data_IF_639151971047
#
_entry.id   IF_639151971047
#
_cell.length_a   1.000
_cell.length_b   1.000
_cell.length_c   1.000
_cell.angle_alpha   90.00
_cell.angle_beta   90.00
_cell.angle_gamma   90.00
#
_symmetry.space_group_name_H-M   'P 1'
#
loop_
_entity.id
_entity.type
_entity.pdbx_description
1 polymer ?
#
# COMPACT_ATOMS: atom_id res chain seq x y z
N UNK A 1 6.66 9.00 -23.95
CA UNK A 1 6.81 10.60 -22.56
C UNK A 1 6.75 9.34 -21.19
N UNK A 2 7.00 9.57 -20.40
CA UNK A 2 6.69 9.02 -19.30
C UNK A 2 5.91 9.43 -18.49
N UNK A 3 4.67 8.55 -18.06
CA UNK A 3 3.41 9.04 -17.53
C UNK A 3 3.78 9.52 -15.88
N UNK A 4 2.91 10.68 -15.54
CA UNK A 4 3.28 11.46 -14.47
C UNK A 4 2.24 11.20 -13.33
N UNK A 5 2.21 11.49 -11.67
CA UNK A 5 1.27 11.33 -11.54
C UNK A 5 1.15 13.17 -10.72
N UNK A 6 0.28 13.50 -11.34
CA UNK A 6 -0.22 14.74 -10.93
C UNK A 6 -1.02 14.92 -9.81
N UNK A 7 -1.73 13.86 -9.64
CA UNK A 7 -2.01 13.99 -7.96
C UNK A 7 -2.55 12.98 -6.91
N UNK A 8 -2.60 13.04 -6.03
CA UNK A 8 -2.94 11.68 -4.81
C UNK A 8 -3.62 11.69 -3.76
N UNK A 9 -4.15 10.96 -3.46
CA UNK A 9 -4.92 11.43 -2.15
C UNK A 9 -5.28 9.70 -1.19
N UNK A 10 -5.67 9.93 0.21
CA UNK A 10 -5.15 8.48 0.86
C UNK A 10 -6.33 8.76 2.40
N UNK A 11 -7.20 8.11 2.37
CA UNK A 11 -8.33 7.94 3.28
C UNK A 11 -7.84 6.93 4.14
N UNK A 12 -8.14 7.12 5.33
CA UNK A 12 -8.15 5.60 6.34
C UNK A 12 -8.97 5.57 7.63
N UNK A 13 -8.85 4.63 8.10
CA UNK A 13 -9.38 4.55 9.26
C UNK A 13 -8.73 4.43 11.16
N UNK A 14 -9.80 5.18 11.53
CA UNK A 14 -8.87 5.21 12.98
C UNK A 14 -7.99 5.02 13.79
N UNK A 15 -7.84 3.64 13.76
CA UNK A 15 -7.11 2.30 13.94
C UNK A 15 -5.76 2.79 12.92
N UNK A 16 -5.73 3.11 11.74
CA UNK A 16 -4.47 3.60 10.65
C UNK A 16 -4.38 4.65 11.12
N UNK A 17 -4.96 5.52 11.42
CA UNK A 17 -4.69 7.33 11.21
C UNK A 17 -4.04 7.15 12.90
N UNK A 18 -3.48 6.03 13.68
CA UNK A 18 -2.76 6.13 14.67
C UNK A 18 -1.07 5.16 14.54
N UNK A 19 -1.23 4.59 13.23
CA UNK A 19 -0.16 4.02 13.02
C UNK A 19 0.87 5.31 12.24
N UNK A 20 2.24 4.16 12.13
CA UNK A 20 3.14 5.30 11.70
C UNK A 20 2.82 6.25 10.84
N UNK A 21 2.67 5.98 9.66
CA UNK A 21 1.93 6.86 8.45
C UNK A 21 0.86 7.90 9.04
N UNK A 22 -0.09 7.71 9.80
CA UNK A 22 -0.94 8.61 10.84
C UNK A 22 -0.50 9.98 10.21
N UNK A 23 0.57 10.69 10.34
CA UNK A 23 0.83 12.20 10.13
C UNK A 23 0.82 12.66 8.58
N UNK A 24 0.73 11.26 7.51
CA UNK A 24 1.09 11.56 6.25
C UNK A 24 -0.38 11.36 5.44
N UNK A 25 -1.24 10.80 5.98
CA UNK A 25 -2.98 10.59 5.57
C UNK A 25 -3.50 11.33 4.87
N UNK A 26 -4.35 12.06 4.11
CA UNK A 26 -5.13 13.37 3.58
C UNK A 26 -6.09 13.30 4.67
N UNK A 27 -6.90 12.13 4.93
CA UNK A 27 -8.01 12.34 6.01
C UNK A 27 -8.05 10.82 6.72
N UNK A 28 -8.36 11.15 7.99
CA UNK A 28 -8.45 9.96 8.76
C UNK A 28 -9.94 10.34 9.20
N UNK A 29 -10.88 9.14 8.89
CA UNK A 29 -12.40 8.75 9.50
C UNK A 29 -12.34 9.16 11.01
N UNK A 30 -13.79 9.16 11.60
CA UNK A 30 -14.00 9.25 12.86
C UNK A 30 -13.54 7.82 13.25
N UNK A 31 -14.73 7.30 12.52
CA UNK A 31 -15.42 5.34 13.01
C UNK A 31 -15.44 4.98 11.88
N UNK A 32 -15.38 3.41 11.93
CA UNK A 32 -15.26 2.39 10.35
C UNK A 32 -16.05 2.57 10.09
N UNK A 33 -17.75 2.89 9.58
CA UNK A 33 -18.64 3.11 9.37
C UNK A 33 -19.00 4.50 8.26
N UNK A 34 -17.82 5.14 8.37
CA UNK A 34 -17.68 6.74 8.06
C UNK A 34 -19.29 7.43 7.87
N UNK A 35 -20.20 6.77 8.74
CA UNK A 35 -21.17 7.29 8.73
C UNK A 35 -22.36 6.77 7.90
N UNK A 36 -22.06 5.35 7.51
CA UNK A 36 -23.14 4.09 6.46
C UNK A 36 -23.81 3.57 7.08
N UNK A 37 -24.56 2.74 6.90
CA UNK A 37 -25.23 1.95 7.60
C UNK A 37 -24.67 0.39 7.13
N UNK A 38 -24.00 0.23 6.37
CA UNK A 38 -23.14 -1.10 6.15
C UNK A 38 -21.79 -0.61 6.09
N UNK A 39 -20.43 -1.39 6.64
CA UNK A 39 -18.90 -1.67 6.09
C UNK A 39 -19.25 -1.55 4.17
N UNK A 40 -20.01 -2.19 3.44
CA UNK A 40 -19.36 -2.47 2.13
C UNK A 40 -19.81 -0.88 1.73
N UNK A 41 -20.78 0.33 1.79
CA UNK A 41 -20.85 1.66 1.86
C UNK A 41 -20.07 2.08 2.27
N UNK A 42 -19.48 1.82 3.42
CA UNK A 42 -18.04 2.82 3.80
C UNK A 42 -16.88 2.05 2.95
N UNK A 43 -16.67 1.38 2.68
CA UNK A 43 -15.69 1.17 1.61
C UNK A 43 -15.89 1.54 0.31
N UNK A 44 -17.09 1.45 -0.06
CA UNK A 44 -17.53 2.32 -1.71
C UNK A 44 -17.14 4.03 -1.41
N UNK A 45 -17.73 4.30 -0.19
CA UNK A 45 -17.65 5.71 -0.11
C UNK A 45 -15.97 6.34 0.61
N UNK A 46 -15.15 5.36 0.93
CA UNK A 46 -14.11 6.10 1.20
C UNK A 46 -13.10 5.98 -0.60
N UNK A 47 -13.75 4.96 -1.19
CA UNK A 47 -12.91 4.98 -2.27
C UNK A 47 -13.10 5.72 -3.39
N UNK A 48 -14.60 6.33 -3.26
CA UNK A 48 -14.78 7.66 -3.78
C UNK A 48 -14.67 8.80 -3.07
N UNK A 49 -14.32 9.00 -1.93
CA UNK A 49 -13.00 10.26 -1.61
C UNK A 49 -11.61 10.13 -1.82
N UNK A 50 -11.33 8.69 -2.08
CA UNK A 50 -10.08 9.03 -2.41
C UNK A 50 -9.99 9.60 -4.01
N UNK A 51 -10.80 9.09 -5.05
CA UNK A 51 -10.88 9.73 -6.49
C UNK A 51 -10.67 10.94 -6.46
N UNK A 52 -12.39 11.56 -5.91
CA UNK A 52 -12.54 12.91 -5.95
C UNK A 52 -10.94 13.65 -5.34
N UNK A 53 -10.20 13.08 -3.93
CA UNK A 53 -9.36 13.91 -3.40
C UNK A 53 -8.14 13.85 -4.09
N UNK A 54 -7.90 13.05 -5.39
CA UNK A 54 -6.55 12.93 -5.82
C UNK A 54 -7.27 13.73 -7.00
N UNK A 55 -7.96 13.95 -7.55
CA UNK A 55 -8.73 14.64 -8.84
C UNK A 55 -8.39 16.61 -8.02
N UNK A 56 -8.77 16.55 -6.95
CA UNK A 56 -8.50 18.06 -6.45
C UNK A 56 -7.05 18.07 -6.18
N UNK A 57 -6.36 17.47 -5.89
CA UNK A 57 -4.61 17.35 -5.64
C UNK A 57 -4.15 17.62 -6.85
N UNK A 58 -4.75 16.97 -8.16
CA UNK A 58 -4.19 17.14 -9.39
C UNK A 58 -4.79 18.54 -9.96
N UNK A 59 -5.53 19.24 -9.16
CA UNK A 59 -6.16 20.57 -10.24
C UNK A 59 -7.06 20.57 -11.38
N UNK A 60 -7.50 19.55 -11.38
CA UNK A 60 -7.97 18.98 -12.70
C UNK A 60 -9.84 18.71 -12.48
N UNK A 61 -10.37 18.91 -13.78
CA UNK A 61 -12.29 18.82 -13.56
C UNK A 61 -12.28 17.14 -13.55
N UNK A 62 -13.39 16.68 -12.76
CA UNK A 62 -13.79 15.11 -13.22
C UNK A 62 -13.78 15.05 -14.75
N UNK A 63 -13.97 15.93 -15.42
CA UNK A 63 -14.25 15.87 -16.86
C UNK A 63 -12.70 15.68 -17.91
N UNK A 64 -11.74 15.96 -17.53
CA UNK A 64 -10.67 15.54 -17.64
C UNK A 64 -10.21 14.35 -17.78
N UNK A 65 -10.76 13.32 -17.23
CA UNK A 65 -10.74 12.28 -16.82
C UNK A 65 -11.15 11.73 -17.92
N UNK A 66 -10.68 10.45 -18.29
CA UNK A 66 -10.59 9.53 -19.09
C UNK A 66 -10.86 7.88 -19.12
N UNK A 67 -10.38 7.78 -17.56
CA UNK A 67 -10.76 6.62 -17.58
C UNK A 67 -10.61 6.29 -15.62
N UNK A 68 -11.19 5.27 -15.49
CA UNK A 68 -11.14 4.80 -13.70
C UNK A 68 -10.22 3.52 -14.05
N UNK A 69 -9.29 3.17 -13.39
CA UNK A 69 -8.41 1.48 -12.98
C UNK A 69 -8.96 1.51 -11.38
N UNK A 70 -9.57 0.61 -11.22
CA UNK A 70 -10.06 0.43 -9.61
C UNK A 70 -10.28 -0.98 -9.54
N UNK A 71 -9.54 -1.27 -8.34
CA UNK A 71 -10.39 -3.12 -7.64
C UNK A 71 -10.62 -2.60 -5.92
N UNK A 72 -11.24 -4.09 -5.55
CA UNK A 72 -10.94 -3.92 -4.33
C UNK A 72 -11.11 -5.34 -3.81
N UNK A 73 -11.57 -5.95 -2.49
CA UNK A 73 -10.70 -7.34 -2.25
C UNK A 73 -12.20 -8.08 -2.60
N UNK A 74 -13.37 -7.72 -2.85
CA UNK A 74 -15.00 -8.48 -2.34
C UNK A 74 -14.94 -8.48 -3.17
N UNK A 75 -16.37 -9.80 -3.52
CA UNK A 75 -16.44 -10.46 -4.90
C UNK A 75 -17.52 -9.15 -5.59
N UNK A 76 -17.07 -9.84 -7.47
CA UNK A 76 -16.95 -8.81 -8.21
C UNK A 76 -16.66 -7.43 -8.03
N UNK A 77 -15.65 -7.30 -6.89
CA UNK A 77 -15.10 -5.73 -6.88
C UNK A 77 -16.03 -4.76 -6.61
N UNK A 78 -17.05 -4.89 -5.67
CA UNK A 78 -18.39 -4.68 -5.28
C UNK A 78 -18.00 -3.12 -5.35
N UNK A 79 -17.17 -2.78 -4.48
CA UNK A 79 -16.83 -1.45 -3.95
C UNK A 79 -16.81 -0.54 -4.79
N UNK A 80 -15.76 -1.19 -5.57
CA UNK A 80 -14.90 -0.42 -6.78
C UNK A 80 -15.96 0.10 -7.87
N UNK A 81 -17.01 -0.92 -8.16
CA UNK A 81 -18.19 -0.83 -9.23
C UNK A 81 -18.72 -0.02 -8.81
N UNK A 82 -19.18 -0.22 -7.39
CA UNK A 82 -20.44 1.04 -6.87
C UNK A 82 -19.55 2.55 -6.68
N UNK A 83 -18.23 3.14 -6.78
CA UNK A 83 -18.12 4.28 -6.74
C UNK A 83 -18.11 4.32 -7.83
N UNK A 84 -17.59 3.92 -9.13
CA UNK A 84 -17.15 4.26 -10.50
C UNK A 84 -18.44 4.52 -10.55
N UNK A 85 -19.56 3.42 -10.41
CA UNK A 85 -20.85 4.29 -10.95
C UNK A 85 -21.87 5.82 -10.70
N UNK A 86 -20.77 6.44 -10.01
CA UNK A 86 -20.93 8.25 -9.60
C UNK A 86 -20.13 9.01 -10.66
N UNK A 87 -19.50 8.86 -10.89
CA UNK A 87 -18.47 9.07 -12.16
C UNK A 87 -19.04 9.07 -13.66
N UNK A 88 -18.67 9.87 -14.61
CA UNK A 88 -18.81 10.27 -16.13
C UNK A 88 -17.77 10.14 -16.69
N UNK A 89 -16.82 8.85 -16.38
CA UNK A 89 -15.82 8.70 -17.04
C UNK A 89 -15.96 6.95 -17.62
N UNK A 90 -14.67 6.46 -18.63
CA UNK A 90 -14.33 5.10 -18.55
C UNK A 90 -14.45 3.84 -17.50
N UNK A 91 -14.43 3.35 -17.10
CA UNK A 91 -14.43 1.84 -16.03
C UNK A 91 -13.74 0.49 -16.63
N UNK A 92 -12.53 0.37 -15.75
CA UNK A 92 -12.06 -1.37 -16.07
C UNK A 92 -11.79 -1.29 -14.07
N UNK A 93 -12.93 -2.48 -14.33
CA UNK A 93 -12.33 -3.11 -12.98
C UNK A 93 -11.37 -4.18 -12.67
N UNK A 94 -10.61 -4.14 -11.95
CA UNK A 94 -9.02 -5.04 -11.58
C UNK A 94 -8.81 -5.94 -10.32
N UNK A 95 -8.36 -6.99 -10.67
CA UNK A 95 -8.32 -7.83 -9.77
C UNK A 95 -7.39 -8.60 -9.49
N UNK A 96 -6.26 -8.05 -8.85
CA UNK A 96 -4.77 -8.61 -8.62
C UNK A 96 -4.90 -8.67 -6.85
N UNK A 97 -6.05 -8.82 -6.06
CA UNK A 97 -6.31 -9.12 -4.57
C UNK A 97 -5.40 -7.01 -4.45
N UNK A 98 -4.60 -7.47 -3.74
CA UNK A 98 -3.82 -6.84 -2.48
C UNK A 98 -2.55 -6.16 -3.59
N UNK A 99 -2.28 -6.68 -4.40
CA UNK A 99 -1.63 -5.88 -6.04
C UNK A 99 -1.84 -4.80 -6.53
N UNK A 100 -3.44 -5.16 -6.19
CA UNK A 100 -4.25 -4.05 -7.16
C UNK A 100 -3.71 -2.66 -7.90
N UNK A 101 -2.60 -1.62 -7.00
CA UNK A 101 -2.60 -0.84 -7.06
C UNK A 101 -1.70 -0.95 -7.85
N UNK A 102 -0.83 -1.82 -7.85
CA UNK A 102 0.87 -0.95 -8.83
C UNK A 102 0.24 -2.09 -10.33
N UNK A 103 -0.95 -2.90 -10.37
CA UNK A 103 -1.69 -3.68 -11.35
C UNK A 103 -2.19 -2.15 -12.19
N UNK A 104 -2.90 -2.13 -11.42
CA UNK A 104 -3.99 -0.49 -11.91
C UNK A 104 -2.96 0.73 -12.83
N UNK A 105 -1.37 0.98 -12.26
CA UNK A 105 -0.29 2.10 -12.36
C UNK A 105 0.51 1.54 -13.78
N UNK A 106 0.49 0.18 -13.56
CA UNK A 106 1.19 -0.58 -14.63
C UNK A 106 0.54 -0.65 -15.89
N UNK A 107 -0.94 -0.54 -16.14
CA UNK A 107 -1.85 -0.68 -16.95
C UNK A 107 -2.08 0.71 -17.66
N UNK A 108 -2.68 1.61 -16.49
CA UNK A 108 -2.66 2.99 -16.96
C UNK A 108 -1.34 3.51 -17.48
N UNK A 109 -0.19 3.42 -17.25
CA UNK A 109 1.12 3.84 -18.10
C UNK A 109 1.22 3.17 -19.12
N UNK A 110 1.18 2.33 -19.37
CA UNK A 110 0.89 1.77 -20.80
C UNK A 110 -0.16 1.84 -21.70
N UNK A 111 -1.15 2.51 -21.62
CA UNK A 111 -2.26 3.17 -22.28
C UNK A 111 -1.78 4.06 -22.58
N UNK A 112 -1.42 4.70 -21.54
CA UNK A 112 -0.96 6.42 -21.46
C UNK A 112 0.43 6.52 -22.85
N UNK A 113 1.86 5.57 -22.49
CA UNK A 113 2.59 5.56 -23.48
C UNK A 113 2.30 4.93 -24.73
N UNK A 114 1.02 4.08 -25.01
CA UNK A 114 0.16 3.85 -26.33
C UNK A 114 -0.45 5.28 -26.67
N UNK A 115 -0.83 6.42 -26.20
CA UNK A 115 -1.80 7.45 -26.62
C UNK A 115 -3.21 7.21 -26.65
N UNK A 116 -3.38 6.05 -26.26
CA UNK A 116 -5.26 6.17 -26.17
C UNK A 116 -5.67 6.54 -25.05
N UNK A 117 -5.35 7.22 -23.74
CA UNK A 117 -6.08 8.12 -22.87
C UNK A 117 -4.60 9.05 -22.73
N UNK A 118 -5.25 10.34 -21.90
CA UNK A 118 -3.92 10.91 -21.33
C UNK A 118 -4.26 11.26 -20.12
N UNK A 119 -5.58 10.85 -19.16
CA UNK A 119 -5.67 10.81 -17.85
C UNK A 119 -5.98 9.89 -17.24
N UNK A 120 -5.51 8.94 -16.50
CA UNK A 120 -6.16 8.04 -16.05
C UNK A 120 -6.33 8.20 -14.51
N UNK A 121 -7.45 7.80 -13.56
CA UNK A 121 -7.13 7.54 -11.91
C UNK A 121 -7.25 5.81 -11.87
N UNK A 122 -6.05 5.37 -10.90
CA UNK A 122 -5.83 4.44 -10.56
C UNK A 122 -6.40 4.23 -8.62
N UNK A 123 -7.09 4.03 -8.89
CA UNK A 123 -7.43 3.75 -7.07
C UNK A 123 -8.22 2.46 -6.46
N UNK A 124 -7.35 1.67 -5.58
CA UNK A 124 -7.94 0.85 -4.57
C UNK A 124 -7.85 1.10 -3.12
N UNK A 125 -9.19 0.31 -2.56
CA UNK A 125 -8.85 -0.13 -1.35
C UNK A 125 -9.69 -1.12 -0.78
N UNK A 126 -9.86 -0.85 0.66
CA UNK A 126 -10.23 -2.34 1.46
C UNK A 126 -10.52 -1.61 2.62
N UNK A 127 -11.63 -2.66 3.75
CA UNK A 127 -12.15 -2.78 4.76
C UNK A 127 -12.00 -3.47 5.58
N UNK A 128 -11.64 -3.30 7.29
CA UNK A 128 -11.20 -4.63 7.83
C UNK A 128 -12.48 -5.62 7.78
N UNK A 129 -14.18 -4.87 8.33
CA UNK A 129 -15.15 -5.78 8.46
C UNK A 129 -15.55 -6.35 7.12
N UNK A 130 -15.17 -5.93 6.32
CA UNK A 130 -16.08 -6.46 5.11
C UNK A 130 -14.72 -7.56 4.92
N UNK A 131 -13.69 -7.03 4.65
CA UNK A 131 -12.70 -8.40 4.27
C UNK A 131 -12.75 -9.70 5.41
N UNK A 132 -12.93 -9.64 6.63
CA UNK A 132 -12.62 -9.95 7.62
C UNK A 132 -13.86 -11.08 7.57
N UNK A 133 -15.20 -10.48 7.84
CA UNK A 133 -16.77 -11.09 7.09
C UNK A 133 -16.41 -11.66 5.68
N UNK A 134 -15.81 -11.61 4.56
CA UNK A 134 -15.58 -12.74 3.43
C UNK A 134 -15.03 -13.55 3.86
N UNK A 135 -13.43 -13.50 3.81
CA UNK A 135 -12.36 -14.62 4.45
C UNK A 135 -12.43 -15.39 5.64
N UNK A 136 -12.39 -14.51 6.59
CA UNK A 136 -12.74 -15.20 8.02
C UNK A 136 -14.05 -15.02 8.83
N UNK A 137 -14.89 -15.33 8.60
CA UNK A 137 -16.17 -14.59 9.06
C UNK A 137 -16.40 -16.58 10.05
N UNK A 138 -17.56 -16.21 10.89
CA UNK A 138 -18.23 -15.19 11.73
C UNK A 138 -17.63 -14.31 12.24
N UNK A 139 -17.44 -12.95 11.95
CA UNK A 139 -16.55 -11.87 13.00
C UNK A 139 -17.55 -11.77 14.13
N UNK A 140 -18.42 -12.23 14.47
CA UNK A 140 -19.48 -12.32 15.92
C UNK A 140 -18.67 -13.48 16.92
N UNK A 141 -18.01 -14.10 16.23
CA UNK A 141 -17.31 -15.39 16.79
C UNK A 141 -15.62 -15.17 17.61
N UNK A 142 -15.32 -13.98 17.03
CA UNK A 142 -14.20 -13.65 17.52
C UNK A 142 -13.07 -14.57 17.12
N UNK A 143 -12.29 -14.94 15.76
CA UNK A 143 -10.96 -15.62 15.88
C UNK A 143 -9.80 -14.77 16.70
N UNK A 144 -9.49 -16.06 17.63
CA UNK A 144 -8.17 -16.11 17.95
C UNK A 144 -7.03 -15.70 16.65
N UNK A 145 -6.06 -14.62 16.84
CA UNK A 145 -5.54 -14.46 15.61
C UNK A 145 -4.04 -14.95 15.81
N UNK A 146 -3.08 -16.21 14.82
CA UNK A 146 -2.33 -16.49 14.80
C UNK A 146 -1.37 -15.70 15.25
N UNK A 147 0.05 -15.39 15.38
CA UNK A 147 1.39 -14.24 14.93
C UNK A 147 1.91 -14.89 13.57
N UNK A 148 1.32 -15.54 12.31
CA UNK A 148 1.41 -14.95 10.93
C UNK A 148 0.18 -13.63 10.42
N UNK A 149 -0.82 -13.96 11.11
CA UNK A 149 -1.99 -13.00 10.95
C UNK A 149 -1.68 -11.63 10.63
N UNK A 150 -2.41 -10.97 9.31
CA UNK A 150 -2.43 -9.80 9.31
C UNK A 150 -3.54 -8.81 9.19
N UNK A 151 -3.56 -7.30 9.95
CA UNK A 151 -4.76 -6.69 9.61
C UNK A 151 -4.91 -6.06 8.68
N UNK A 152 -6.19 -6.15 8.28
CA UNK A 152 -6.62 -6.30 6.91
C UNK A 152 -6.86 -4.17 7.31
N UNK A 153 -6.42 -3.38 6.19
CA UNK A 153 -6.21 -2.05 6.59
C UNK A 153 -6.91 -1.47 5.88
N UNK A 154 -8.13 -0.65 7.26
CA UNK A 154 -9.05 -0.11 6.86
C UNK A 154 -8.85 1.39 5.66
N UNK A 155 -8.99 1.39 4.32
CA UNK A 155 -8.19 2.87 3.98
C UNK A 155 -8.55 2.58 2.34
N UNK A 156 -8.57 3.94 1.49
CA UNK A 156 -7.98 4.07 0.34
C UNK A 156 -7.34 4.70 0.07
N UNK A 157 -6.27 4.55 -1.26
CA UNK A 157 -5.73 5.34 -2.05
C UNK A 157 -6.02 5.76 -3.37
N UNK A 158 -5.82 6.97 -4.06
CA UNK A 158 -6.15 6.87 -5.23
C UNK A 158 -4.99 8.09 -5.95
N UNK A 159 -4.14 7.92 -7.09
CA UNK A 159 -3.44 8.89 -7.92
C UNK A 159 -3.95 9.27 -9.47
N UNK A 160 -4.19 10.18 -9.29
CA UNK A 160 -4.13 10.63 -11.40
C UNK A 160 -2.96 10.41 -12.07
N UNK A 161 -2.76 9.97 -13.23
CA UNK A 161 -2.24 9.79 -13.64
C UNK A 161 -2.07 10.39 -15.30
N UNK A 162 -1.19 10.98 -15.95
CA UNK A 162 -1.22 11.79 -16.96
C UNK A 162 -0.25 11.51 -18.08
N UNK A 163 -0.47 11.97 -19.18
CA UNK A 163 0.84 12.07 -20.16
C UNK A 163 1.61 13.75 -20.19
N UNK A 164 1.22 14.56 -19.15
CA UNK A 164 1.54 15.69 -19.18
C UNK A 164 1.57 16.23 -17.77
N UNK A 165 2.19 16.76 -17.42
CA UNK A 165 2.48 17.41 -15.73
C UNK A 165 4.02 17.27 -14.80
N UNK A 166 3.44 17.91 -13.59
CA UNK A 166 4.86 17.88 -12.69
C UNK A 166 4.48 16.83 -11.50
N UNK A 167 4.99 16.29 -11.35
CA UNK A 167 5.25 14.98 -10.34
C UNK A 167 6.32 13.61 -10.52
N UNK A 168 5.80 13.38 -9.68
CA UNK A 168 7.04 11.68 -9.57
C UNK A 168 6.58 11.12 -10.74
N UNK A 169 7.53 10.37 -11.76
CA UNK A 169 7.37 9.57 -12.84
C UNK A 169 7.18 8.03 -12.78
N UNK A 170 6.45 7.31 -13.97
CA UNK A 170 6.46 6.18 -13.71
C UNK A 170 6.96 5.75 -14.61
N UNK A 171 8.56 4.77 -14.60
CA UNK A 171 9.74 4.62 -15.57
C UNK A 171 9.48 3.23 -15.98
N UNK A 172 9.04 2.40 -14.81
CA UNK A 172 9.34 1.33 -15.33
C UNK A 172 8.13 0.13 -14.53
N UNK A 173 7.94 -0.64 -15.73
CA UNK A 173 6.37 -1.82 -15.33
C UNK A 173 7.14 -2.88 -15.22
N UNK A 174 6.63 -3.91 -14.64
CA UNK A 174 7.15 -5.18 -14.84
C UNK A 174 5.78 -6.30 -14.14
N UNK A 175 5.20 -6.82 -15.67
CA UNK A 175 3.51 -8.10 -15.16
C UNK A 175 4.62 -8.88 -14.31
N UNK A 176 3.82 -8.89 -13.00
CA UNK A 176 4.04 -10.54 -12.36
C UNK A 176 3.45 -11.79 -13.70
N UNK A 177 3.64 -13.04 -12.85
CA UNK A 177 3.29 -14.00 -12.61
C UNK A 177 2.14 -14.35 -11.54
N UNK A 178 1.19 -15.48 -12.23
CA UNK A 178 0.86 -16.17 -10.72
C UNK A 178 1.66 -17.32 -10.10
N UNK A 179 2.19 -16.79 -8.94
CA UNK A 179 2.76 -17.91 -8.51
C UNK A 179 2.47 -18.85 -7.35
N UNK A 180 2.33 -19.77 -6.92
CA UNK A 180 2.17 -20.92 -5.89
C UNK A 180 3.15 -21.74 -5.51
N UNK A 181 3.09 -21.41 -4.23
CA UNK A 181 4.31 -22.78 -3.50
C UNK A 181 3.51 -23.94 -2.81
N UNK A 182 2.07 -23.58 -2.39
CA UNK A 182 1.06 -24.96 -2.04
C UNK A 182 0.74 -24.45 -0.45
N UNK A 183 0.65 -22.89 -0.47
CA UNK A 183 0.26 -22.62 1.24
C UNK A 183 -1.30 -22.75 1.17
N UNK A 184 -1.79 -22.71 1.85
CA UNK A 184 -3.26 -23.56 2.46
C UNK A 184 -3.72 -22.61 3.61
N UNK A 185 -3.09 -22.15 4.43
CA UNK A 185 -3.18 -21.34 5.52
C UNK A 185 -3.57 -20.05 5.17
N UNK A 186 -4.93 -19.28 5.47
CA UNK A 186 -5.53 -18.09 5.02
C UNK A 186 -4.89 -17.28 5.97
N UNK A 187 -4.75 -17.97 7.00
CA UNK A 187 -3.74 -16.75 8.46
C UNK A 187 -2.61 -16.55 7.74
N UNK A 188 -1.60 -17.24 6.80
CA UNK A 188 -0.56 -17.11 6.63
C UNK A 188 -0.29 -16.39 5.10
N UNK A 189 -1.05 -15.19 4.51
CA UNK A 189 -0.91 -14.54 3.33
C UNK A 189 0.79 -14.09 3.30
N UNK A 190 1.31 -14.30 4.21
CA UNK A 190 2.63 -13.81 3.82
C UNK A 190 3.96 -14.55 3.17
N UNK A 191 3.29 -16.16 3.82
CA UNK A 191 4.09 -17.12 3.19
C UNK A 191 3.74 -17.87 1.75
N UNK A 192 2.39 -17.45 1.17
CA UNK A 192 2.01 -17.31 -0.21
C UNK A 192 1.96 -16.51 -0.89
N UNK A 193 2.40 -14.70 -0.87
CA UNK A 193 2.59 -13.92 -0.97
C UNK A 193 4.29 -14.10 -1.79
N UNK A 194 4.93 -14.32 -0.59
CA UNK A 194 7.09 -13.55 -0.87
C UNK A 194 7.42 -14.47 -1.88
N UNK A 195 7.00 -16.03 -2.80
CA UNK A 195 7.48 -16.30 -3.82
C UNK A 195 6.98 -15.74 -5.04
N UNK A 196 5.62 -14.83 -5.11
CA UNK A 196 5.70 -14.41 -5.95
C UNK A 196 6.16 -12.84 -6.34
N UNK A 197 6.74 -12.29 -5.15
CA UNK A 197 7.51 -10.95 -4.80
C UNK A 197 8.46 -11.36 -5.50
N UNK A 198 9.34 -12.55 -5.18
CA UNK A 198 10.38 -13.03 -5.05
C UNK A 198 10.95 -13.28 -6.89
N UNK A 199 9.70 -13.55 -7.55
CA UNK A 199 9.92 -13.94 -9.14
C UNK A 199 9.90 -12.62 -10.01
N UNK A 200 8.85 -11.59 -9.65
CA UNK A 200 8.68 -10.45 -10.22
C UNK A 200 10.29 -9.38 -9.80
N UNK A 201 10.72 -9.61 -8.46
CA UNK A 201 11.59 -8.80 -8.37
C UNK A 201 13.01 -9.26 -9.29
N UNK A 202 12.99 -10.54 -9.26
CA UNK A 202 14.13 -11.25 -10.11
C UNK A 202 13.82 -10.89 -11.62
N UNK A 203 12.61 -11.07 -12.05
CA UNK A 203 12.18 -10.96 -13.34
C UNK A 203 12.66 -9.30 -13.69
N UNK A 204 12.24 -8.26 -12.80
CA UNK A 204 12.56 -7.16 -12.89
C UNK A 204 13.86 -6.39 -12.87
N UNK A 205 14.70 -6.87 -12.51
CA UNK A 205 16.06 -6.45 -12.16
C UNK A 205 17.17 -7.58 -13.32
N UNK A 206 16.60 -8.20 -13.87
CA UNK A 206 16.94 -9.41 -14.89
C UNK A 206 16.96 -8.10 -16.43
N UNK A 207 15.36 -8.17 -16.40
CA UNK A 207 15.11 -7.46 -17.70
C UNK A 207 15.30 -5.62 -18.09
N UNK A 208 15.26 -5.12 -16.78
CA UNK A 208 15.83 -3.68 -16.66
C UNK A 208 17.24 -3.76 -16.17
N UNK A 209 18.07 -4.94 -16.08
CA UNK A 209 19.37 -4.77 -15.65
C UNK A 209 19.55 -3.69 -14.87
N UNK A 210 18.68 -3.50 -13.39
CA UNK A 210 19.22 -3.54 -12.45
C UNK A 210 19.65 -3.89 -11.29
N UNK A 211 20.03 -3.17 -9.76
CA UNK A 211 20.48 -4.42 -8.84
C UNK A 211 19.44 -3.75 -7.66
N UNK A 212 19.34 -4.09 -6.36
CA UNK A 212 19.07 -3.40 -5.39
C UNK A 212 19.34 -2.15 -4.80
N UNK A 213 20.75 -1.22 -4.97
CA UNK A 213 21.31 -0.49 -4.94
C UNK A 213 21.25 0.52 -5.55
N UNK A 214 20.11 0.14 -7.07
CA UNK A 214 19.61 1.42 -7.92
C UNK A 214 18.64 2.33 -7.25
N UNK A 215 17.88 1.82 -6.18
CA UNK A 215 16.35 1.97 -5.21
C UNK A 215 17.05 2.83 -3.92
N UNK A 216 16.38 4.18 -4.05
CA UNK A 216 16.69 4.56 -2.31
C UNK A 216 15.56 3.62 -1.84
N UNK A 217 14.77 3.26 -1.91
CA UNK A 217 13.72 2.53 -1.75
C UNK A 217 12.79 1.43 -1.75
N UNK A 218 12.97 -0.06 -1.94
CA UNK A 218 12.17 -1.19 -2.72
C UNK A 218 11.22 -1.31 -1.40
N UNK A 219 9.83 -1.75 -1.93
CA UNK A 219 8.94 -1.57 -1.15
C UNK A 219 7.66 -2.79 -1.40
N UNK A 220 7.64 -3.58 -0.84
CA UNK A 220 6.59 -4.57 -1.21
C UNK A 220 5.03 -4.17 -0.42
N UNK A 221 4.17 -4.64 -0.85
CA UNK A 221 2.88 -4.22 -0.10
C UNK A 221 2.23 -4.49 1.19
N UNK A 222 2.20 -5.74 1.52
CA UNK A 222 1.50 -6.58 2.56
C UNK A 222 2.07 -7.88 3.33
N UNK A 223 3.23 -7.83 2.41
CA UNK A 223 3.69 -9.29 3.17
C UNK A 223 4.31 -9.57 4.42
N UNK A 224 4.01 -8.85 5.20
CA UNK A 224 3.84 -8.17 6.81
C UNK A 224 5.05 -8.47 7.18
N UNK A 225 6.01 -8.82 8.46
CA UNK A 225 6.78 -8.97 9.38
C UNK A 225 7.47 -10.78 8.97
N UNK A 226 6.93 -11.53 8.90
CA UNK A 226 6.53 -12.93 8.54
C UNK A 226 7.18 -12.78 6.80
N UNK A 227 6.03 -12.39 5.88
CA UNK A 227 6.51 -12.83 4.58
C UNK A 227 7.57 -11.89 4.00
N UNK A 228 7.72 -10.58 4.65
CA UNK A 228 9.23 -10.11 4.35
C UNK A 228 10.20 -10.73 5.25
N UNK A 229 10.39 -11.31 5.44
CA UNK A 229 11.30 -12.41 6.52
C UNK A 229 11.60 -13.29 5.57
N UNK A 230 10.21 -14.17 4.93
CA UNK A 230 10.42 -15.42 3.75
C UNK A 230 11.18 -14.49 2.77
N UNK A 231 10.44 -13.51 2.02
CA UNK A 231 11.51 -12.85 0.88
C UNK A 231 13.01 -12.68 1.17
N UNK A 232 13.06 -12.36 1.66
CA UNK A 232 14.80 -12.05 2.60
C UNK A 232 15.58 -12.82 1.87
N UNK A 233 14.96 -14.25 2.49
CA UNK A 233 15.71 -15.26 2.10
C UNK A 233 15.85 -16.18 1.21
N UNK A 234 14.62 -16.15 0.72
CA UNK A 234 14.13 -16.65 -0.70
C UNK A 234 15.09 -15.60 -1.67
N UNK A 235 14.95 -14.58 -2.04
CA UNK A 235 16.32 -13.46 -2.62
C UNK A 235 17.88 -13.77 -2.11
N UNK A 236 17.70 -14.27 -0.82
CA UNK A 236 19.24 -14.53 -0.63
C UNK A 236 19.88 -15.69 -1.31
N UNK A 237 19.13 -16.93 -1.22
CA UNK A 237 19.12 -18.20 -2.25
C UNK A 237 19.31 -18.03 -3.67
N UNK A 238 18.96 -16.98 -4.52
CA UNK A 238 18.89 -16.62 -5.44
C UNK A 238 20.04 -15.88 -5.79
N UNK A 239 20.94 -15.30 -4.60
CA UNK A 239 22.48 -14.57 -4.73
C UNK A 239 22.01 -12.84 -4.83
N UNK A 240 20.96 -12.67 -4.50
CA UNK A 240 20.67 -11.38 -4.09
C UNK A 240 19.77 -10.75 -2.76
N UNK A 241 20.87 -10.31 -2.07
CA UNK A 241 21.54 -9.39 -1.18
C UNK A 241 19.92 -8.60 -1.15
N UNK A 242 18.88 -8.39 0.02
CA UNK A 242 17.91 -6.85 0.23
C UNK A 242 18.74 -6.52 1.06
N UNK A 243 19.26 -5.08 1.17
CA UNK A 243 19.77 -3.95 1.92
C UNK A 243 18.68 -3.23 2.80
N UNK A 244 19.34 -2.53 3.26
CA UNK A 244 18.33 -1.36 4.34
C UNK A 244 17.41 -0.58 3.61
N UNK A 245 17.48 -0.72 2.44
CA UNK A 245 16.43 0.10 1.11
C UNK A 245 15.56 -0.48 1.00
N UNK A 246 15.37 -2.05 1.23
CA UNK A 246 14.53 -2.72 1.48
C UNK A 246 13.25 -2.69 2.46
N UNK A 247 11.74 -2.53 2.29
CA UNK A 247 10.64 -2.69 3.45
C UNK A 247 9.70 -3.30 2.89
N UNK A 248 8.57 -3.16 3.75
CA UNK A 248 7.35 -3.62 3.20
C UNK A 248 6.19 -2.54 4.00
N UNK A 249 5.30 -2.56 3.05
CA UNK A 249 3.83 -1.52 3.65
C UNK A 249 3.34 -1.69 4.72
N UNK A 250 3.04 -3.17 4.84
CA UNK A 250 2.04 -3.56 5.87
C UNK A 250 2.75 -4.13 7.37
N UNK A 251 4.50 -4.38 7.46
CA UNK A 251 5.41 -4.20 8.18
C UNK A 251 5.50 -2.93 9.03
N UNK A 252 5.55 -2.03 7.96
CA UNK A 252 5.72 -0.39 8.37
C UNK A 252 4.23 0.11 9.13
N UNK A 253 3.34 -0.34 8.54
CA UNK A 253 2.23 0.38 9.03
C UNK A 253 1.96 0.90 10.22
N UNK A 254 1.52 -0.01 11.32
CA UNK A 254 1.06 0.02 12.60
C UNK A 254 2.18 -0.04 14.23
N UNK A 255 2.25 0.87 14.82
CA UNK A 255 2.75 0.54 15.78
C UNK A 255 3.32 -0.51 16.58
N UNK A 256 3.66 -1.20 17.43
CA UNK A 256 3.97 -2.36 17.83
C UNK A 256 2.65 -2.49 19.30
N UNK A 257 1.94 -1.27 19.36
CA UNK A 257 0.89 -1.09 20.70
C UNK A 257 -0.28 -1.67 19.85
N UNK A 258 -0.30 -1.76 18.25
CA UNK A 258 -1.88 -1.70 18.01
C UNK A 258 -2.03 -3.37 17.48
N UNK A 259 -1.56 -4.01 17.97
CA UNK A 259 -1.93 -5.51 18.48
C UNK A 259 -2.14 -5.76 16.70
N UNK A 260 -1.29 -6.14 15.91
CA UNK A 260 -1.25 -6.45 14.31
C UNK A 260 -0.51 -7.51 14.16
N UNK A 261 -0.01 -8.14 15.02
CA UNK A 261 0.71 -9.11 14.45
C UNK A 261 1.41 -9.22 13.29
N UNK A 262 1.64 -9.80 12.26
CA UNK A 262 2.86 -9.48 11.04
C UNK A 262 2.49 -8.24 10.48
N UNK A 263 1.67 -7.71 10.77
CA UNK A 263 1.50 -6.17 10.05
C UNK A 263 0.35 -5.88 9.66
N UNK A 264 0.12 -5.08 8.49
CA UNK A 264 -0.92 -4.44 7.86
C UNK A 264 -1.02 -5.47 6.65
N UNK A 265 -2.69 -5.48 6.02
CA UNK A 265 -2.87 -6.35 4.75
C UNK A 265 -3.81 -5.34 4.09
N UNK A 266 -3.95 -6.19 2.42
CA UNK A 266 -5.30 -5.51 1.95
C UNK A 266 -4.57 -4.38 1.04
N UNK A 267 -5.85 -4.37 0.07
CA UNK A 267 -5.48 -3.12 -1.22
C UNK A 267 -5.33 -2.44 -0.49
N UNK A 268 -5.85 -1.46 0.90
CA UNK A 268 -5.65 -0.48 1.12
C UNK A 268 -4.33 -0.06 1.52
N UNK A 269 -3.27 -1.10 2.51
CA UNK A 269 -2.59 -1.20 2.94
C UNK A 269 -1.48 -0.38 1.84
N UNK A 270 -1.01 -0.93 1.25
CA UNK A 270 -0.36 -0.51 -0.07
C UNK A 270 -0.21 1.17 -0.55
N UNK A 271 -1.74 1.25 -0.56
CA UNK A 271 -2.56 1.57 -2.05
C UNK A 271 -2.48 3.61 -0.98
N UNK A 272 -2.26 3.34 0.80
CA UNK A 272 -2.62 4.34 1.64
C UNK A 272 -1.58 4.66 1.59
N UNK A 273 0.03 4.00 1.72
CA UNK A 273 1.40 4.32 1.72
C UNK A 273 1.65 4.33 0.95
N UNK A 274 1.12 3.84 -0.28
CA UNK A 274 1.87 4.89 -1.61
C UNK A 274 1.37 6.27 -1.83
N UNK A 275 -0.09 6.30 -1.80
CA UNK A 275 -0.40 7.82 -2.26
C UNK A 275 -0.41 8.80 -0.83
N UNK A 276 0.39 8.92 -0.35
CA UNK A 276 0.73 9.34 1.02
C UNK A 276 1.94 9.38 1.57
N UNK A 277 3.06 8.79 1.82
CA UNK A 277 4.25 8.84 2.22
C UNK A 277 5.29 8.86 1.09
N UNK A 278 4.97 7.88 -0.13
CA UNK A 278 6.17 7.56 -1.05
C UNK A 278 6.13 8.77 -1.94
N UNK A 279 4.74 8.92 -2.02
CA UNK A 279 4.81 10.01 -3.34
C UNK A 279 4.86 10.98 -3.12
N UNK A 280 4.69 11.66 -1.28
CA UNK A 280 5.47 13.29 -0.87
C UNK A 280 6.82 12.93 -0.51
N UNK A 281 7.58 11.84 -0.49
CA UNK A 281 8.98 11.50 -0.68
C UNK A 281 9.28 11.86 -2.10
N UNK A 282 9.01 11.21 -3.34
CA UNK A 282 9.19 11.53 -4.50
C UNK A 282 9.23 12.83 -4.68
N UNK A 283 7.90 13.47 -4.16
CA UNK A 283 7.55 14.95 -4.70
C UNK A 283 8.52 16.02 -3.83
N UNK A 284 9.24 15.62 -2.74
CA UNK A 284 10.10 16.51 -2.33
C UNK A 284 11.78 16.49 -2.51
N UNK A 285 12.23 15.09 -3.26
CA UNK A 285 13.64 14.48 -3.91
C UNK A 285 14.29 13.82 -2.57
N UNK A 286 13.14 13.43 -1.92
CA UNK A 286 13.80 13.06 -0.33
C UNK A 286 14.16 11.12 -0.89
N UNK A 287 12.94 10.73 -1.61
CA UNK A 287 13.45 9.59 -2.36
C UNK A 287 13.69 10.08 -4.13
N UNK A 288 14.36 9.71 -4.50
CA UNK A 288 14.62 10.08 -6.36
C UNK A 288 14.48 8.53 -6.59
N UNK A 289 14.56 7.36 -6.32
CA UNK A 289 13.61 6.18 -7.46
C UNK A 289 13.07 5.06 -5.95
N UNK A 290 12.14 4.72 -6.53
CA UNK A 290 11.68 3.75 -5.52
C UNK A 290 10.82 2.52 -6.15
N UNK A 291 10.91 1.66 -6.04
CA UNK A 291 10.51 0.37 -6.66
C UNK A 291 9.26 -0.34 -5.96
N UNK A 292 8.08 -0.21 -6.44
CA UNK A 292 6.84 -0.66 -5.53
C UNK A 292 6.52 -1.37 -6.25
N UNK A 293 6.00 -2.68 -5.27
CA UNK A 293 5.63 -3.85 -5.41
C UNK A 293 4.82 -4.36 -4.75
N UNK A 294 3.50 -4.44 -4.36
CA UNK A 294 2.50 -4.99 -3.43
C UNK A 294 2.40 -5.98 -4.29
N UNK A 295 1.88 -6.92 -3.02
CA UNK A 295 1.64 -8.26 -3.35
C UNK A 295 0.48 -8.58 -2.98
N UNK A 296 -0.71 -9.91 -3.93
CA UNK A 296 -1.95 -10.14 -3.51
C UNK A 296 -1.79 -11.80 -3.51
N UNK A 297 -2.78 -12.11 -2.44
CA UNK A 297 -3.26 -13.43 -2.75
C UNK A 297 -4.53 -14.04 -2.94
N UNK A 298 -4.04 -14.64 -3.92
CA UNK A 298 -5.37 -15.04 -5.05
C UNK A 298 -6.15 -15.97 -4.26
N UNK A 299 -6.97 -15.59 -3.26
CA UNK A 299 -7.82 -16.31 -2.60
C UNK A 299 -9.25 -15.92 -3.09
N UNK A 300 -9.61 -17.19 -2.92
CA UNK A 300 -11.28 -17.27 -2.83
C UNK A 300 -11.63 -18.21 -2.04
N UNK A 301 -13.01 -17.62 -1.04
CA UNK A 301 -14.05 -18.29 0.01
C UNK A 301 -14.29 -19.90 -0.57
N UNK A 302 -14.41 -19.65 -1.46
CA UNK A 302 -15.28 -21.35 -2.37
C UNK A 302 -13.90 -22.15 -2.50
N UNK A 303 -12.69 -21.54 -3.08
CA UNK A 303 -11.64 -22.59 -3.11
C UNK A 303 -11.35 -23.14 -2.04
N UNK A 304 -10.99 -21.89 -1.09
CA UNK A 304 -10.60 -22.65 0.54
C UNK A 304 -10.96 -23.60 0.67
N UNK A 305 -12.65 -23.82 0.77
CA UNK A 305 -13.30 -24.74 1.23
C UNK A 305 -12.82 -25.87 0.47
N UNK A 306 -12.97 -25.70 -0.54
CA UNK A 306 -12.62 -26.79 -1.30
C UNK A 306 -11.02 -27.56 -1.28
N UNK A 307 -10.54 -27.22 -0.30
CA UNK A 307 -8.99 -27.31 -0.15
C UNK A 307 -7.95 -26.64 -1.35
N UNK A 308 -8.38 -26.01 -2.15
CA UNK A 308 -7.29 -25.47 -3.15
C UNK A 308 -6.27 -24.28 -1.99
N UNK A 309 -4.91 -24.25 -3.13
CA UNK A 309 -3.97 -23.28 -2.57
C UNK A 309 -4.47 -21.97 -2.68
N UNK A 310 -3.35 -21.19 -2.23
CA UNK A 310 -3.54 -19.77 -2.34
C UNK A 310 -2.59 -19.26 -3.40
N UNK A 311 -2.66 -19.09 -4.42
CA UNK A 311 -1.62 -18.29 -5.49
C UNK A 311 -1.42 -17.13 -5.11
N UNK A 312 -0.12 -16.81 -4.88
CA UNK A 312 0.08 -15.05 -5.09
C UNK A 312 0.61 -14.73 -6.18
N UNK A 313 0.30 -13.40 -6.43
CA UNK A 313 0.43 -12.22 -7.94
C UNK A 313 1.91 -11.39 -7.15
N UNK A 314 2.51 -10.50 -7.88
CA UNK A 314 2.93 -9.19 -7.86
C UNK A 314 3.59 -8.45 -9.17
N UNK A 315 3.22 -6.95 -9.04
CA UNK A 315 3.53 -6.26 -9.89
C UNK A 315 4.48 -5.46 -9.46
N UNK A 316 5.13 -4.70 -9.99
CA UNK A 316 5.88 -3.85 -9.66
C UNK A 316 5.95 -2.41 -10.86
N UNK A 317 6.18 -1.45 -10.19
CA UNK A 317 6.22 0.03 -10.67
C UNK A 317 7.58 0.22 -10.61
N UNK A 318 8.38 1.72 -11.37
CA UNK A 318 9.25 1.80 -10.63
C UNK A 318 8.94 3.61 -11.28
N UNK A 319 9.15 4.19 -9.84
CA UNK A 319 8.70 5.75 -9.72
C UNK A 319 10.00 6.26 -9.23
N UNK A 320 10.02 7.44 -10.08
CA UNK A 320 11.41 8.92 -10.00
C UNK A 320 10.57 10.13 -9.48
N UNK A 321 11.78 10.54 -8.95
CA UNK A 321 11.08 11.94 -8.60
C UNK A 321 11.03 12.77 -10.05
N UNK A 322 10.82 14.08 -9.50
CA UNK A 322 10.90 14.86 -10.69
C UNK A 322 11.98 15.29 -11.52
N UNK A 323 12.39 15.54 -12.44
CA UNK A 323 13.54 16.06 -12.73
C UNK A 323 14.36 17.44 -12.00
N UNK A 324 13.35 18.43 -11.85
CA UNK A 324 13.20 19.78 -11.24
C UNK A 324 14.08 19.52 -9.95
N UNK A 325 13.17 18.48 -9.12
CA UNK A 325 13.96 17.95 -7.74
C UNK A 325 15.18 17.69 -7.76
N UNK A 326 15.25 16.67 -8.57
CA UNK A 326 16.80 15.77 -8.86
C UNK A 326 18.08 16.49 -8.50
N UNK A 327 18.18 17.79 -8.44
CA UNK A 327 19.63 18.41 -8.00
C UNK A 327 19.51 18.96 -6.69
N UNK A 328 18.27 18.71 -6.24
CA UNK A 328 18.41 19.26 -4.52
C UNK A 328 19.28 18.21 -3.54
N UNK A 329 20.62 19.26 -3.40
CA UNK A 329 21.49 18.08 -2.35
C UNK A 329 21.05 17.65 -0.91
N UNK A 330 20.29 16.95 -1.36
CA UNK A 330 19.97 16.59 0.36
C UNK A 330 21.03 16.67 1.10
N UNK A 331 21.18 18.26 2.15
CA UNK A 331 22.16 18.20 2.93
C UNK A 331 22.35 16.88 4.33
N UNK A 332 23.66 16.19 4.51
CA UNK A 332 23.34 15.03 5.42
C UNK A 332 22.65 15.02 6.81
N UNK A 333 21.78 16.09 7.35
CA UNK A 333 21.60 17.20 8.72
C UNK A 333 20.17 16.35 9.16
N UNK A 334 19.83 15.68 8.16
CA UNK A 334 18.08 15.14 8.89
C UNK A 334 18.16 13.47 9.77
N UNK A 335 19.55 12.64 9.02
CA UNK A 335 19.35 11.35 9.77
C UNK A 335 20.09 11.61 11.31
N UNK A 336 20.74 12.30 11.67
CA UNK A 336 21.48 12.76 13.22
C UNK A 336 20.46 13.24 14.12
N UNK A 337 19.48 13.37 13.35
CA UNK A 337 17.98 13.93 14.64
C UNK A 337 17.15 12.92 15.12
N UNK A 338 17.26 11.57 14.46
CA UNK A 338 16.46 10.44 14.87
C UNK A 338 16.59 9.87 15.69
N UNK A 339 17.96 9.54 15.64
CA UNK A 339 18.82 8.81 16.63
C UNK A 339 18.73 10.04 18.15
N UNK A 340 18.67 11.23 18.13
CA UNK A 340 18.83 11.85 19.40
C UNK A 340 17.73 12.26 20.07
N UNK A 341 16.78 11.74 19.39
CA UNK A 341 15.23 11.77 20.34
C UNK A 341 14.77 10.46 21.56
N UNK A 342 15.52 9.50 21.22
CA UNK A 342 15.49 8.20 21.73
C UNK A 342 16.18 8.29 22.64
N UNK A 343 17.62 9.20 23.17
CA UNK A 343 18.25 9.20 24.10
C UNK A 343 17.87 9.97 25.48
N UNK A 344 17.30 11.03 24.70
CA UNK A 344 16.72 12.15 25.93
C UNK A 344 15.10 11.75 26.75
N UNK A 345 14.35 10.77 26.28
CA UNK A 345 13.78 10.04 27.58
C UNK A 345 13.92 9.08 28.37
N UNK A 346 15.05 8.94 28.75
CA UNK A 346 15.50 8.19 29.76
C UNK A 346 16.31 8.84 30.96
N UNK A 347 16.28 9.83 30.77
CA UNK A 347 16.75 10.82 32.04
C UNK A 347 16.21 11.62 32.95
N UNK A 348 14.68 11.26 32.80
CA UNK A 348 14.22 12.06 33.92
C UNK A 348 13.28 11.46 34.72
N UNK A 349 13.63 10.04 35.17
CA UNK A 349 12.58 9.84 36.63
C UNK A 349 13.26 9.27 37.44
N UNK A 350 14.23 10.30 38.13
CA UNK A 350 14.72 9.96 39.60
C UNK A 350 15.09 11.13 40.03
N UNK A 351 14.54 11.80 40.62
CA UNK A 351 14.03 12.58 41.91
C UNK A 351 12.98 13.11 42.17
N UNK A 352 11.75 12.69 43.38
CA UNK A 352 11.08 13.38 43.77
C UNK A 352 10.10 12.32 44.71
N UNK A 353 11.21 11.50 45.65
CA UNK A 353 10.80 11.17 46.77
C UNK A 353 11.26 11.47 48.27
N UNK A 354 10.58 12.64 48.94
CA UNK A 354 10.59 13.36 50.12
C UNK A 354 9.39 14.17 50.20
N UNK A 355 8.96 13.77 51.55
CA UNK A 355 7.91 14.88 52.05
C UNK A 355 6.30 14.54 51.40
N UNK A 356 6.18 13.58 52.61
CA UNK A 356 4.56 13.57 53.39
C UNK A 356 4.34 12.51 54.14
N UNK A 357 5.36 12.88 55.34
CA UNK A 357 4.20 12.79 56.83
C UNK A 357 3.66 13.57 56.96
N UNK A 358 2.79 13.38 57.94
CA UNK A 358 1.88 13.83 59.09
C UNK A 358 0.59 15.19 58.26
N UNK A 359 -1.24 14.30 58.10
CA UNK A 359 -1.92 15.01 59.21
C UNK A 359 -3.04 13.81 58.86
N UNK A 360 -3.38 13.61 60.00
CA UNK A 360 -4.71 12.92 60.41
C UNK A 360 -5.48 11.87 59.17
#
# INVERSE_FOLDING_TARGET
NKPVIIGSYSIVGPKEGKGNFGPYFNYVMKDDSFGEKSYEKAEMKMLKTAIVGAIEDAKIKASDVNLLLAGDLLNQIISSSYAARDFDFAFLGLFGACSTMAESMAIASSIIDGKEFDTIVCSTGSHFSTAERQFRFPLELGNQRPPTSQWTVTGAGACVISSKGKGPRITMATFGKVIDYGVNDVNDMGAAMAPAAMDTMLAHFRDTKTTPEDYDLIVTGDLGKLGSEILIDLMEDQGIKLGLNYNDCGQMFYTRNQNTLSGGSGCGCSATVLNSYIIKKLRTGEYKRVLFMPTGALMSTTASQQGETIPGVCHAIVLECDDSVKDIKTSPTSIKNLKNNQSKKTTRTSISKKNQQHIN
#
